data_IF_012182939801
#
_entry.id   IF_012182939801
#
_cell.length_a   1.000
_cell.length_b   1.000
_cell.length_c   1.000
_cell.angle_alpha   90.00
_cell.angle_beta   90.00
_cell.angle_gamma   90.00
#
_symmetry.space_group_name_H-M   'P 1'
#
loop_
_entity.id
_entity.type
_entity.pdbx_description
1 polymer ?
#
# COMPACT_ATOMS: atom_id res chain seq x y z
N UNK A 1 -25.80 -5.30 8.50
CA UNK A 1 -26.10 -6.82 9.39
C UNK A 1 -24.73 -6.88 10.47
N UNK A 2 -25.05 -6.52 11.42
CA UNK A 2 -23.87 -6.53 12.58
C UNK A 2 -24.53 -7.58 13.59
N UNK A 3 -23.35 -8.57 14.05
CA UNK A 3 -24.11 -9.30 15.14
C UNK A 3 -24.54 -10.46 15.00
N UNK A 4 -24.05 -11.49 14.31
CA UNK A 4 -24.24 -13.17 14.48
C UNK A 4 -22.91 -13.45 15.50
N UNK A 5 -23.52 -14.43 16.62
CA UNK A 5 -22.53 -14.90 17.18
C UNK A 5 -21.42 -15.67 16.85
N UNK A 6 -21.03 -16.35 15.78
CA UNK A 6 -19.86 -16.74 15.23
C UNK A 6 -19.16 -15.21 14.71
N UNK A 7 -19.34 -14.45 13.90
CA UNK A 7 -18.87 -13.34 13.74
C UNK A 7 -18.01 -12.46 15.32
N UNK A 8 -18.87 -12.92 15.94
CA UNK A 8 -18.56 -11.97 17.58
C UNK A 8 -17.15 -12.80 18.03
N UNK A 9 -17.22 -13.81 17.87
CA UNK A 9 -16.13 -14.99 18.32
C UNK A 9 -14.93 -14.76 17.44
N UNK A 10 -15.27 -14.66 15.64
CA UNK A 10 -14.30 -14.32 14.91
C UNK A 10 -13.14 -12.72 15.05
N UNK A 11 -14.14 -11.59 15.43
CA UNK A 11 -13.78 -10.79 15.75
C UNK A 11 -13.19 -10.85 17.25
N UNK A 12 -13.16 -11.42 18.30
CA UNK A 12 -13.02 -11.26 19.22
C UNK A 12 -11.26 -12.13 19.42
N UNK A 13 -11.00 -13.44 18.75
CA UNK A 13 -9.84 -14.15 18.47
C UNK A 13 -8.79 -13.10 17.38
N UNK A 14 -9.46 -12.18 16.70
CA UNK A 14 -8.86 -11.19 15.91
C UNK A 14 -8.20 -10.18 16.56
N UNK A 15 -9.20 -9.22 17.97
CA UNK A 15 -8.28 -8.98 18.56
C UNK A 15 -7.42 -9.27 19.73
N UNK A 16 -7.31 -10.23 19.67
CA UNK A 16 -6.33 -10.95 20.94
C UNK A 16 -4.94 -11.07 19.94
N UNK A 17 -5.12 -11.57 18.93
CA UNK A 17 -3.97 -12.20 18.22
C UNK A 17 -3.49 -10.45 17.43
N UNK A 18 -3.60 -9.45 17.10
CA UNK A 18 -3.30 -8.45 16.98
C UNK A 18 -3.92 -7.11 17.63
N UNK A 19 -4.06 -7.27 18.81
CA UNK A 19 -4.77 -6.27 19.78
C UNK A 19 -3.34 -5.74 20.82
N UNK A 20 -3.55 -5.24 21.75
CA UNK A 20 -3.19 -4.19 22.61
C UNK A 20 -1.75 -5.12 23.21
N UNK A 21 -2.24 -6.17 23.08
CA UNK A 21 -0.74 -7.45 23.72
C UNK A 21 0.71 -7.37 22.82
N UNK A 22 -0.28 -7.59 21.05
CA UNK A 22 0.92 -7.63 20.69
C UNK A 22 2.34 -7.23 20.77
N UNK A 23 3.46 -7.88 20.96
CA UNK A 23 4.91 -7.28 20.76
C UNK A 23 5.30 -6.38 20.06
N UNK A 24 4.49 -7.10 18.50
CA UNK A 24 5.06 -6.50 17.18
C UNK A 24 4.34 -5.35 17.13
N UNK A 25 3.83 -3.84 16.54
CA UNK A 25 3.71 -3.10 15.87
C UNK A 25 2.17 -3.94 14.99
N UNK A 26 0.96 -3.27 14.81
CA UNK A 26 0.30 -3.98 13.84
C UNK A 26 0.63 -4.21 12.30
N UNK A 27 1.54 -4.81 12.26
CA UNK A 27 1.99 -5.55 10.92
C UNK A 27 1.45 -6.54 10.21
N UNK A 28 1.16 -6.35 9.18
CA UNK A 28 0.50 -8.04 8.25
C UNK A 28 1.81 -8.79 8.09
N UNK A 29 2.91 -8.43 7.71
CA UNK A 29 3.82 -9.58 6.86
C UNK A 29 5.52 -9.25 8.07
N UNK A 30 6.35 -10.11 7.75
CA UNK A 30 7.86 -10.41 8.42
C UNK A 30 8.34 -9.25 7.90
N UNK A 31 8.30 -8.81 6.61
CA UNK A 31 8.81 -7.84 5.69
C UNK A 31 8.54 -6.47 6.06
N UNK A 32 7.61 -6.25 6.60
CA UNK A 32 6.91 -4.60 7.11
C UNK A 32 7.41 -4.57 8.19
N UNK A 33 7.62 -5.74 9.59
CA UNK A 33 8.16 -5.50 10.72
C UNK A 33 9.34 -5.13 10.62
N UNK A 34 10.16 -5.64 9.60
CA UNK A 34 11.88 -5.46 9.25
C UNK A 34 11.73 -3.90 8.64
N UNK A 35 10.83 -3.61 7.77
CA UNK A 35 10.80 -2.04 7.20
C UNK A 35 11.00 -1.42 8.73
N UNK A 36 9.37 -1.77 9.17
CA UNK A 36 9.06 -1.25 10.68
C UNK A 36 10.85 -0.60 11.66
N UNK A 37 11.70 -1.26 11.72
CA UNK A 37 12.29 -1.87 12.96
C UNK A 37 13.68 -0.59 12.40
N UNK A 38 13.80 -1.02 10.63
CA UNK A 38 15.28 -0.16 10.14
C UNK A 38 14.73 0.90 10.52
N UNK A 39 13.20 1.37 9.95
CA UNK A 39 12.83 3.10 9.67
C UNK A 39 13.13 3.56 11.36
N UNK A 40 12.71 2.56 12.46
CA UNK A 40 12.80 3.22 13.61
C UNK A 40 14.15 3.42 13.86
N UNK A 41 14.75 2.79 13.73
CA UNK A 41 16.25 2.59 14.29
C UNK A 41 17.13 3.90 13.57
N UNK A 42 16.67 4.01 11.97
CA UNK A 42 17.70 5.15 11.42
C UNK A 42 16.95 6.43 11.99
N UNK A 43 15.68 6.65 12.44
CA UNK A 43 15.27 8.29 12.47
C UNK A 43 15.44 8.05 13.98
N UNK A 44 15.51 7.30 15.07
CA UNK A 44 16.58 7.82 16.25
C UNK A 44 17.69 8.26 16.24
N UNK A 45 18.53 6.93 15.36
CA UNK A 45 19.84 7.47 15.31
C UNK A 45 20.42 9.07 15.00
N UNK A 46 18.95 9.45 13.51
CA UNK A 46 19.27 10.64 12.83
C UNK A 46 19.17 12.32 13.88
N UNK A 47 17.72 11.55 15.05
CA UNK A 47 16.93 12.93 15.35
C UNK A 47 17.45 12.70 16.68
N UNK A 48 18.08 11.48 17.70
CA UNK A 48 18.39 11.37 18.87
C UNK A 48 17.37 12.05 19.55
N UNK A 49 16.03 11.37 20.14
CA UNK A 49 14.52 11.69 20.73
C UNK A 49 15.30 11.87 21.82
N UNK A 50 15.02 13.26 22.54
CA UNK A 50 15.22 13.46 23.69
C UNK A 50 13.80 13.53 24.89
N UNK A 51 13.04 13.64 24.43
CA UNK A 51 11.37 13.79 25.10
C UNK A 51 10.66 12.74 24.23
N UNK A 52 9.62 12.42 24.95
CA UNK A 52 8.16 11.69 25.03
C UNK A 52 7.60 11.93 23.71
N UNK A 53 7.59 13.36 23.51
CA UNK A 53 7.06 14.06 22.28
C UNK A 53 7.43 13.54 21.01
N UNK A 54 8.90 13.44 20.93
CA UNK A 54 9.74 13.09 19.64
C UNK A 54 9.76 11.34 19.43
N UNK A 55 9.58 10.97 20.36
CA UNK A 55 9.60 9.29 20.32
C UNK A 55 8.35 9.11 19.78
N UNK A 56 7.01 9.87 20.05
CA UNK A 56 5.49 9.32 19.78
C UNK A 56 5.91 9.72 18.07
N UNK A 57 6.14 11.00 17.90
CA UNK A 57 6.00 11.58 16.22
C UNK A 57 7.31 10.26 15.53
N UNK A 58 8.36 10.09 16.27
CA UNK A 58 9.37 8.90 15.38
C UNK A 58 8.28 7.62 14.80
N UNK A 59 7.01 7.37 15.86
CA UNK A 59 6.50 6.03 15.69
C UNK A 59 6.03 6.62 14.74
N UNK A 60 4.78 7.70 14.83
CA UNK A 60 4.15 8.04 13.83
C UNK A 60 4.42 7.48 12.57
N UNK A 61 5.37 8.51 12.27
CA UNK A 61 6.56 8.40 11.00
C UNK A 61 6.78 6.85 10.62
N UNK A 62 7.56 5.92 11.24
CA UNK A 62 7.42 5.06 10.95
C UNK A 62 6.90 4.58 10.37
N UNK A 63 5.21 4.36 11.06
CA UNK A 63 3.99 3.61 10.98
C UNK A 63 3.78 4.30 9.36
N UNK A 64 3.79 5.28 9.73
CA UNK A 64 2.80 5.98 7.85
C UNK A 64 4.10 5.46 7.32
N UNK A 65 5.40 5.61 6.99
CA UNK A 65 6.17 4.94 6.10
C UNK A 65 6.00 3.51 5.98
N UNK A 66 5.85 2.70 6.64
CA UNK A 66 5.47 1.13 6.49
C UNK A 66 3.84 0.98 5.38
N UNK A 67 2.90 1.84 6.10
CA UNK A 67 1.87 1.68 5.40
C UNK A 67 1.72 2.15 4.27
N UNK A 68 2.65 3.30 3.97
CA UNK A 68 3.14 3.80 2.35
C UNK A 68 3.61 3.11 1.20
N UNK A 69 4.47 2.18 2.30
CA UNK A 69 5.13 0.80 1.71
C UNK A 69 4.30 -0.30 0.71
N UNK A 70 3.40 -0.45 1.85
CA UNK A 70 2.27 -1.16 1.58
C UNK A 70 1.45 -0.75 0.29
N UNK A 71 1.20 0.16 0.29
CA UNK A 71 0.49 1.28 -0.87
C UNK A 71 0.91 0.95 -2.03
N UNK A 72 2.28 1.06 -2.14
CA UNK A 72 3.06 1.03 -3.19
C UNK A 72 3.17 -0.54 -4.40
N UNK A 73 3.38 -1.57 -3.16
CA UNK A 73 3.21 -2.72 -3.23
C UNK A 73 2.04 -3.31 -3.85
N UNK A 74 1.04 -2.71 -3.32
CA UNK A 74 -0.40 -2.65 -4.10
C UNK A 74 -0.32 -2.52 -5.22
N UNK A 75 0.00 -0.79 -5.37
CA UNK A 75 -0.23 -0.21 -6.82
C UNK A 75 0.50 -1.30 -7.93
N UNK A 76 1.99 -1.67 -7.55
CA UNK A 76 2.88 -2.44 -8.34
C UNK A 76 2.18 -3.66 -8.78
N UNK A 77 1.48 -4.57 -7.64
CA UNK A 77 1.06 -5.69 -8.15
C UNK A 77 -0.24 -5.80 -8.90
N UNK A 78 -1.12 -4.29 -8.52
CA UNK A 78 -2.02 -3.84 -9.71
C UNK A 78 -2.17 -4.16 -10.61
N UNK A 79 -0.68 -3.29 -11.40
CA UNK A 79 0.02 -2.81 -12.76
C UNK A 79 0.53 -4.40 -13.36
N UNK A 80 1.26 -4.82 -12.80
CA UNK A 80 1.73 -6.33 -13.09
C UNK A 80 0.23 -7.45 -13.32
N UNK A 81 -0.65 -7.10 -12.51
CA UNK A 81 -1.82 -7.81 -13.07
C UNK A 81 -2.39 -7.64 -14.14
N UNK A 82 -2.53 -6.26 -14.67
CA UNK A 82 -3.04 -5.75 -15.96
C UNK A 82 -2.01 -6.57 -17.20
N UNK A 83 -0.56 -6.08 -17.14
CA UNK A 83 -0.13 -6.97 -17.79
C UNK A 83 0.01 -7.78 -18.26
N UNK A 84 -0.48 -9.03 -17.20
CA UNK A 84 -0.38 -10.24 -17.09
C UNK A 84 -1.85 -10.33 -18.14
N UNK A 85 -2.93 -9.68 -17.75
CA UNK A 85 -4.27 -9.76 -18.82
C UNK A 85 -4.10 -9.25 -20.07
N UNK A 86 -3.26 -7.94 -20.39
CA UNK A 86 -3.40 -7.83 -21.71
C UNK A 86 -2.40 -9.04 -22.42
N UNK A 87 -1.89 -10.10 -21.72
CA UNK A 87 -0.53 -10.60 -22.58
C UNK A 87 -1.44 -12.18 -22.36
N UNK A 88 -2.47 -12.29 -21.14
CA UNK A 88 -3.03 -13.29 -21.79
C UNK A 88 -4.19 -13.09 -22.99
N UNK A 89 -4.82 -12.11 -22.87
CA UNK A 89 -5.63 -11.68 -24.04
C UNK A 89 -5.05 -11.87 -25.61
N UNK A 90 -3.75 -11.61 -25.43
CA UNK A 90 -3.04 -10.93 -26.66
C UNK A 90 -2.59 -12.57 -27.13
N UNK A 91 -2.91 -13.67 -26.49
CA UNK A 91 -2.48 -15.29 -26.20
C UNK A 91 -3.37 -15.95 -26.69
N UNK A 92 -4.97 -15.50 -26.44
CA UNK A 92 -5.99 -15.80 -26.47
C UNK A 92 -6.72 -15.82 -27.92
N UNK A 93 -7.53 -16.50 -28.41
CA UNK A 93 -7.62 -16.33 -29.86
C UNK A 93 -8.54 -15.30 -29.35
N UNK A 94 -9.21 -14.22 -30.47
CA UNK A 94 -9.67 -13.15 -30.29
C UNK A 94 -11.59 -13.49 -30.03
N UNK A 95 -12.33 -13.41 -29.47
CA UNK A 95 -13.37 -14.03 -28.86
C UNK A 95 -14.35 -13.70 -30.10
N UNK A 96 -14.97 -15.31 -30.62
CA UNK A 96 -16.16 -14.93 -31.42
C UNK A 96 -17.01 -13.71 -31.63
N UNK A 97 -16.79 -13.15 -32.92
CA UNK A 97 -17.38 -11.89 -32.63
C UNK A 97 -19.25 -11.88 -32.48
N UNK A 98 -19.76 -10.52 -31.82
CA UNK A 98 -20.58 -10.62 -31.10
C UNK A 98 -21.82 -11.13 -32.13
N UNK A 99 -22.71 -11.25 -31.22
CA UNK A 99 -24.11 -11.81 -32.15
C UNK A 99 -24.92 -11.84 -33.44
N UNK A 100 -24.44 -10.94 -34.17
CA UNK A 100 -24.48 -10.48 -35.53
C UNK A 100 -24.01 -11.40 -36.37
N UNK A 101 -22.76 -12.12 -35.53
CA UNK A 101 -21.63 -13.11 -36.58
C UNK A 101 -22.57 -14.41 -36.18
N UNK A 102 -23.03 -14.78 -35.12
CA UNK A 102 -23.43 -15.94 -34.73
C UNK A 102 -24.96 -16.38 -35.37
N UNK A 103 -25.37 -15.38 -36.18
CA UNK A 103 -26.37 -16.00 -37.15
C UNK A 103 -25.82 -17.20 -38.49
N UNK A 104 -24.89 -16.77 -38.95
CA UNK A 104 -23.64 -17.35 -39.63
C UNK A 104 -23.20 -18.76 -39.46
N UNK A 105 -23.39 -18.88 -38.22
CA UNK A 105 -22.18 -19.77 -37.57
C UNK A 105 -23.36 -20.88 -36.52
N UNK A 106 -24.24 -21.00 -36.70
CA UNK A 106 -24.93 -22.04 -35.77
C UNK A 106 -25.13 -23.19 -36.47
N UNK A 107 -24.22 -23.89 -37.39
CA UNK A 107 -23.83 -25.46 -37.24
C UNK A 107 -22.83 -25.59 -36.50
N UNK A 108 -22.17 -24.72 -35.43
CA UNK A 108 -21.71 -24.89 -34.26
C UNK A 108 -20.45 -25.21 -34.21
N UNK A 109 -19.12 -24.40 -34.58
CA UNK A 109 -18.18 -24.74 -33.81
C UNK A 109 -17.88 -24.10 -32.28
N UNK A 110 -17.51 -25.56 -31.87
CA UNK A 110 -16.84 -25.09 -30.54
C UNK A 110 -15.60 -23.64 -30.67
N UNK A 111 -15.52 -23.08 -29.48
CA UNK A 111 -14.91 -21.97 -29.62
C UNK A 111 -12.88 -22.67 -29.31
N UNK A 112 -12.50 -22.08 -30.81
CA UNK A 112 -11.09 -22.35 -31.00
C UNK A 112 -10.58 -22.83 -29.62
N UNK A 113 -10.35 -24.71 -28.62
CA UNK A 113 -8.98 -24.59 -28.10
C UNK A 113 -7.95 -24.15 -28.60
N UNK A 114 -7.59 -23.39 -27.46
CA UNK A 114 -5.83 -22.55 -27.14
C UNK A 114 -5.33 -23.98 -28.08
N UNK A 115 -4.17 -23.69 -28.94
CA UNK A 115 -3.55 -25.46 -28.87
C UNK A 115 -2.78 -25.62 -27.62
N UNK A 116 -2.37 -26.98 -27.96
CA UNK A 116 -1.57 -27.34 -26.48
C UNK A 116 -0.57 -26.96 -26.82
N UNK A 117 0.16 -25.51 -27.12
CA UNK A 117 1.62 -24.89 -27.23
C UNK A 117 1.14 -23.54 -26.39
N UNK A 118 -0.11 -23.10 -27.26
CA UNK A 118 -0.81 -21.98 -26.39
C UNK A 118 -0.98 -21.86 -25.25
N UNK A 119 -1.68 -22.92 -24.97
CA UNK A 119 -1.94 -23.46 -23.60
C UNK A 119 -0.90 -23.71 -22.45
N UNK A 120 0.21 -24.34 -23.10
CA UNK A 120 1.42 -24.67 -22.33
C UNK A 120 1.83 -23.27 -21.88
N UNK A 121 1.94 -21.95 -22.64
CA UNK A 121 2.54 -20.69 -22.47
C UNK A 121 1.52 -19.91 -21.52
N UNK A 122 0.15 -20.24 -21.89
CA UNK A 122 -0.86 -19.43 -20.78
C UNK A 122 -0.65 -19.94 -19.11
N UNK A 123 -0.90 -21.43 -19.20
CA UNK A 123 -1.11 -21.79 -17.75
C UNK A 123 0.12 -21.32 -16.65
N UNK A 124 1.12 -21.13 -16.80
CA UNK A 124 2.01 -20.79 -15.94
C UNK A 124 2.01 -19.05 -15.85
N UNK A 125 1.30 -18.37 -16.92
CA UNK A 125 0.37 -16.80 -16.68
C UNK A 125 -0.10 -17.26 -15.94
N UNK A 126 -1.32 -17.28 -16.11
CA UNK A 126 -2.40 -17.60 -14.68
C UNK A 126 -2.10 -17.90 -13.13
N UNK A 127 -1.09 -18.72 -13.47
CA UNK A 127 -0.62 -19.16 -11.93
C UNK A 127 -0.44 -18.28 -11.25
N UNK A 128 0.87 -17.84 -12.34
CA UNK A 128 1.07 -15.72 -11.40
C UNK A 128 0.63 -14.94 -10.92
N UNK A 129 -0.82 -14.87 -12.11
CA UNK A 129 -1.86 -14.08 -12.10
C UNK A 129 -2.81 -14.09 -10.54
N UNK A 130 -2.85 -15.23 -10.75
CA UNK A 130 -3.82 -15.88 -9.64
C UNK A 130 -3.05 -15.47 -8.25
N UNK A 131 -1.39 -16.05 -7.83
CA UNK A 131 -0.55 -15.22 -6.87
C UNK A 131 -0.87 -13.90 -6.74
N UNK A 132 -0.54 -13.20 -7.24
CA UNK A 132 -0.49 -11.56 -7.46
C UNK A 132 -2.53 -11.06 -6.76
N UNK A 133 -3.08 -11.79 -7.50
CA UNK A 133 -4.89 -11.25 -7.04
C UNK A 133 -4.93 -11.94 -5.63
N UNK A 134 -4.09 -12.77 -4.66
CA UNK A 134 -4.39 -13.37 -3.81
C UNK A 134 -3.86 -12.24 -2.53
N UNK A 135 -2.37 -11.61 -3.09
CA UNK A 135 -1.70 -11.05 -2.07
C UNK A 135 -2.35 -9.31 -2.51
N UNK A 136 -2.74 -8.74 -3.83
CA UNK A 136 -3.20 -8.11 -4.20
C UNK A 136 -4.81 -7.43 -3.07
N UNK A 137 -5.28 -9.16 -3.25
CA UNK A 137 -6.55 -8.64 -2.65
C UNK A 137 -6.38 -8.62 -0.42
N UNK A 138 -5.81 -9.40 -0.30
CA UNK A 138 -5.10 -9.27 1.08
C UNK A 138 -4.57 -7.63 1.66
N UNK A 139 -4.53 -7.03 0.47
CA UNK A 139 -3.95 -5.64 0.92
C UNK A 139 -5.01 -4.40 0.42
N UNK A 140 -5.73 -4.71 -0.66
CA UNK A 140 -6.74 -4.48 -0.77
C UNK A 140 -8.33 -4.67 0.06
N UNK A 141 -8.39 -5.81 0.70
CA UNK A 141 -9.89 -5.87 1.59
C UNK A 141 -9.05 -4.99 2.71
N UNK A 142 -8.10 -4.88 2.87
CA UNK A 142 -8.21 -3.74 4.18
C UNK A 142 -8.95 -2.20 3.87
N UNK A 143 -8.46 -1.98 2.47
CA UNK A 143 -8.58 -0.07 1.81
C UNK A 143 -9.49 -0.50 0.45
N UNK A 144 -10.67 -0.59 0.71
CA UNK A 144 -11.33 -0.13 -0.49
C UNK A 144 -11.27 0.87 -1.14
N UNK A 145 -11.47 0.86 -2.41
CA UNK A 145 -11.23 1.86 -3.39
C UNK A 145 -10.31 2.44 -4.01
N UNK A 146 -9.64 2.41 -4.77
CA UNK A 146 -8.48 3.40 -5.67
C UNK A 146 -8.57 5.27 -5.29
N UNK A 147 -9.59 5.32 -5.28
CA UNK A 147 -9.39 7.18 -4.89
C UNK A 147 -9.56 7.27 -3.39
N UNK A 148 -9.58 6.38 -2.18
CA UNK A 148 -8.89 6.04 -0.75
C UNK A 148 -7.22 6.12 -1.23
N UNK A 149 -7.06 5.43 -2.18
CA UNK A 149 -5.43 5.07 -1.96
C UNK A 149 -4.52 6.69 -1.81
N UNK A 150 -4.91 6.92 -3.32
CA UNK A 150 -4.68 8.69 -3.27
C UNK A 150 -4.48 9.22 -2.50
N UNK A 151 -5.61 9.59 -1.63
CA UNK A 151 -6.00 10.25 -0.28
C UNK A 151 -4.83 10.25 0.67
N UNK A 152 -4.67 8.86 0.73
CA UNK A 152 -4.00 8.05 1.88
C UNK A 152 -2.47 8.17 1.52
N UNK A 153 -2.47 8.25 0.87
CA UNK A 153 -0.69 8.38 0.25
C UNK A 153 -1.00 10.05 0.78
N UNK A 154 -1.89 10.97 0.15
CA UNK A 154 -1.07 12.31 0.53
C UNK A 154 -1.39 12.44 1.86
N UNK A 155 -2.11 11.83 2.78
CA UNK A 155 -2.49 11.71 4.84
C UNK A 155 -1.18 11.50 4.86
N UNK A 156 -0.39 9.92 4.62
CA UNK A 156 0.93 9.22 5.11
C UNK A 156 1.89 10.26 4.99
N UNK A 157 2.35 10.69 3.41
CA UNK A 157 3.07 11.91 3.09
C UNK A 157 2.97 12.86 4.43
N UNK A 158 2.00 13.54 3.92
CA UNK A 158 1.75 14.70 5.17
C UNK A 158 2.24 14.39 6.56
N UNK A 159 1.97 13.31 7.44
CA UNK A 159 1.83 12.93 8.33
C UNK A 159 3.56 12.94 8.52
N UNK A 160 4.65 12.05 7.53
CA UNK A 160 5.84 11.69 7.43
C UNK A 160 6.38 13.54 7.39
N UNK A 161 6.12 14.15 6.85
CA UNK A 161 6.14 15.57 6.44
C UNK A 161 6.64 16.70 7.54
N UNK A 162 5.45 16.69 8.21
CA UNK A 162 4.71 17.49 9.14
C UNK A 162 5.66 16.89 10.44
N UNK A 163 5.85 15.61 10.43
CA UNK A 163 6.73 14.83 11.47
C UNK A 163 8.03 14.90 11.12
N UNK A 164 8.42 15.13 10.48
CA UNK A 164 9.93 15.20 9.93
C UNK A 164 10.67 16.78 10.63
N UNK A 165 9.54 17.82 9.98
CA UNK A 165 9.72 19.14 10.40
C UNK A 165 9.47 19.79 11.69
N UNK A 166 8.32 18.25 12.58
CA UNK A 166 8.64 19.03 13.72
C UNK A 166 10.04 18.35 14.49
N UNK A 167 10.72 17.48 14.09
CA UNK A 167 11.95 16.82 14.59
C UNK A 167 13.25 17.50 14.30
N UNK A 168 12.77 18.10 13.31
CA UNK A 168 14.41 18.67 12.89
C UNK A 168 13.94 19.92 13.69
N UNK A 169 12.84 20.75 13.74
CA UNK A 169 12.78 21.99 14.94
C UNK A 169 13.24 21.97 15.87
N UNK A 170 12.65 20.34 16.83
CA UNK A 170 13.47 20.38 18.22
C UNK A 170 14.83 20.18 17.75
N UNK A 171 15.83 19.26 16.94
CA UNK A 171 16.89 19.60 16.73
C UNK A 171 17.55 20.50 16.64
N UNK A 172 16.65 21.20 15.86
CA UNK A 172 17.79 22.84 15.74
C UNK A 172 17.54 23.85 17.12
N UNK A 173 16.48 23.67 17.53
CA UNK A 173 16.08 24.51 19.07
C UNK A 173 17.45 24.10 19.92
N UNK A 174 17.46 22.67 20.20
CA UNK A 174 18.86 21.80 20.83
C UNK A 174 20.27 22.57 20.71
N UNK A 175 20.57 22.27 19.23
CA UNK A 175 21.91 23.32 18.67
C UNK A 175 21.65 24.48 18.42
N UNK A 176 21.12 25.11 19.06
CA UNK A 176 20.95 27.07 19.48
C UNK A 176 20.58 27.43 17.59
N UNK A 177 20.08 26.81 17.03
CA UNK A 177 19.98 27.56 15.98
C UNK A 177 18.62 27.75 15.81
N UNK A 178 17.93 29.28 16.38
CA UNK A 178 17.01 30.34 16.14
C UNK A 178 17.00 30.70 15.11
N UNK A 179 15.90 30.47 14.07
CA UNK A 179 15.04 30.83 12.60
C UNK A 179 15.16 31.86 12.95
N UNK A 180 16.07 32.62 11.98
CA UNK A 180 16.54 34.11 12.10
C UNK A 180 14.90 34.94 12.14
N UNK A 181 14.36 35.43 12.98
CA UNK A 181 13.61 36.43 12.74
C UNK A 181 13.90 37.44 11.65
N UNK A 182 13.72 37.63 10.84
CA UNK A 182 13.52 38.45 9.65
C UNK A 182 13.35 39.75 10.28
N UNK A 183 14.15 40.73 10.61
CA UNK A 183 14.26 42.12 11.10
C UNK A 183 13.72 42.77 10.06
N UNK A 184 12.65 42.60 10.06
CA UNK A 184 11.84 43.94 8.91
C UNK A 184 12.79 45.49 9.28
N UNK A 185 13.66 45.34 8.27
CA UNK A 185 14.05 47.10 8.41
C UNK A 185 12.96 47.77 7.96
N UNK A 186 12.66 48.64 9.02
CA UNK A 186 11.64 50.01 8.98
C UNK A 186 12.75 51.12 7.80
N UNK A 187 11.71 51.52 7.02
CA UNK A 187 12.15 52.20 5.88
C UNK A 187 12.71 53.67 6.05
N UNK A 188 13.92 54.00 6.24
CA UNK A 188 14.72 55.13 6.28
C UNK A 188 13.74 56.28 5.93
N UNK A 189 13.10 57.47 6.24
CA UNK A 189 12.58 58.31 5.81
C UNK A 189 13.91 59.37 5.41
N UNK A 190 14.04 59.14 4.22
CA UNK A 190 14.35 60.70 3.60
C UNK A 190 13.80 61.35 3.08
#
# INVERSE_FOLDING_TARGET
MASTAPGKSISAKNATKHGIYSSKPPTTDNDDFALYEATKAGLIAEFEPQTMTEEIQIEQITMARVRLHRLWRAESAIIQIQKLDGQIASLEPPAPPSDLDLLLESINPKPPEPTPAIAKQIKPLRQQRSAMISETSRIIERDKQQLRLQREEGHLNRIIEKGLAYLEKQRDRRNGSTPQTIETIAPLTG
#
